data_IF_528658348787
#
_entry.id   IF_528658348787
#
_cell.length_a   1.000
_cell.length_b   1.000
_cell.length_c   1.000
_cell.angle_alpha   90.00
_cell.angle_beta   90.00
_cell.angle_gamma   90.00
#
_symmetry.space_group_name_H-M   'P 1'
#
loop_
_entity.id
_entity.type
_entity.pdbx_description
1 polymer ?
#
# COMPACT_ATOMS: atom_id res chain seq x y z
N UNK A 1 -20.40 13.62 -8.50
CA UNK A 1 -18.95 13.83 -7.86
C UNK A 1 -17.88 14.41 -8.40
N UNK A 2 -16.99 15.03 -7.71
CA UNK A 2 -16.07 15.88 -8.80
C UNK A 2 -15.00 15.10 -8.16
N UNK A 3 -14.40 13.99 -9.09
CA UNK A 3 -13.38 13.08 -9.02
C UNK A 3 -12.03 13.61 -9.39
N UNK A 4 -11.57 15.12 -10.19
CA UNK A 4 -10.91 15.54 -10.57
C UNK A 4 -10.10 16.24 -9.04
N UNK A 5 -11.11 17.06 -8.32
CA UNK A 5 -10.82 17.92 -6.94
C UNK A 5 -10.20 16.86 -6.29
N UNK A 6 -11.58 15.62 -6.33
CA UNK A 6 -11.03 14.40 -5.21
C UNK A 6 -9.34 14.10 -5.76
N UNK A 7 -9.38 13.19 -6.92
CA UNK A 7 -7.55 13.31 -7.41
C UNK A 7 -6.74 14.04 -6.88
N UNK A 8 -6.56 15.11 -7.09
CA UNK A 8 -5.65 16.61 -6.87
C UNK A 8 -5.83 16.46 -4.76
N UNK A 9 -6.85 16.53 -4.61
CA UNK A 9 -6.51 16.34 -2.73
C UNK A 9 -6.16 14.75 -2.41
N UNK A 10 -6.32 13.89 -3.11
CA UNK A 10 -5.46 12.67 -2.61
C UNK A 10 -3.65 13.14 -2.68
N UNK A 11 -4.23 13.45 -4.26
CA UNK A 11 -2.51 13.72 -4.53
C UNK A 11 -1.95 14.45 -3.41
N UNK A 12 -2.20 15.50 -2.52
CA UNK A 12 -1.52 16.38 -2.18
C UNK A 12 -1.23 15.50 -0.82
N UNK A 13 -2.15 14.78 -0.43
CA UNK A 13 -2.25 14.11 1.04
C UNK A 13 -1.12 13.05 0.65
N UNK A 14 -0.74 12.02 -0.13
CA UNK A 14 -0.10 11.69 -0.26
C UNK A 14 1.69 12.00 -0.44
N UNK A 15 1.57 13.13 -0.79
CA UNK A 15 2.91 13.47 -0.74
C UNK A 15 3.45 14.40 0.45
N UNK A 16 2.39 14.32 1.28
CA UNK A 16 2.67 15.60 2.29
C UNK A 16 2.84 14.01 3.27
N UNK A 17 2.49 12.55 3.05
CA UNK A 17 3.04 11.56 3.77
C UNK A 17 4.04 10.65 3.59
N UNK A 18 4.59 11.14 2.21
CA UNK A 18 6.04 11.29 1.89
C UNK A 18 7.20 12.04 2.48
N UNK A 19 6.89 13.15 2.34
CA UNK A 19 7.83 14.37 2.83
C UNK A 19 7.78 14.00 4.28
N UNK A 20 7.10 13.61 4.87
CA UNK A 20 6.74 13.58 6.31
C UNK A 20 7.71 12.67 7.25
N UNK A 21 8.60 13.02 7.97
CA UNK A 21 9.80 12.14 7.95
C UNK A 21 9.52 11.54 9.48
N UNK A 22 8.35 12.87 10.34
CA UNK A 22 8.40 12.40 11.90
C UNK A 22 7.43 11.71 12.44
N UNK A 23 7.07 11.10 13.57
CA UNK A 23 6.86 10.08 13.95
C UNK A 23 6.33 8.35 13.88
N UNK A 24 6.82 8.08 12.16
CA UNK A 24 6.95 6.50 11.59
C UNK A 24 7.82 5.99 12.59
N UNK A 25 7.08 4.53 13.19
CA UNK A 25 8.04 3.81 13.64
C UNK A 25 7.90 2.54 12.77
N UNK A 26 8.93 1.75 12.91
CA UNK A 26 9.18 0.63 12.35
C UNK A 26 8.95 -0.51 12.91
N UNK A 27 7.69 -1.00 12.25
CA UNK A 27 7.54 -2.76 12.49
C UNK A 27 7.34 -4.00 12.18
N UNK A 28 8.74 -3.63 10.83
CA UNK A 28 9.08 -4.84 9.77
C UNK A 28 10.21 -4.58 9.06
N UNK A 29 11.42 -4.89 9.18
CA UNK A 29 12.53 -4.93 8.14
C UNK A 29 12.53 -6.22 7.35
N UNK A 30 12.61 -6.94 6.17
CA UNK A 30 12.33 -7.56 5.43
C UNK A 30 13.57 -7.31 4.52
N UNK A 31 14.77 -8.08 4.13
CA UNK A 31 15.45 -7.68 2.99
C UNK A 31 15.85 -6.57 2.64
N UNK A 32 14.79 -6.37 1.07
CA UNK A 32 14.92 -4.58 0.55
C UNK A 32 13.52 -4.10 0.76
N UNK A 33 12.89 -4.34 1.94
CA UNK A 33 11.76 -3.38 2.53
C UNK A 33 11.98 -3.03 3.56
N UNK A 34 10.95 -1.83 4.31
CA UNK A 34 10.95 -1.52 5.56
C UNK A 34 9.56 -1.20 5.86
N UNK A 35 8.73 -1.65 6.45
CA UNK A 35 7.73 -1.32 6.93
C UNK A 35 7.53 -0.27 8.18
N UNK A 36 6.63 0.68 8.32
CA UNK A 36 6.79 1.66 9.10
C UNK A 36 5.07 2.30 9.56
N UNK A 37 4.33 2.24 10.36
CA UNK A 37 3.57 2.79 10.86
C UNK A 37 3.76 3.88 11.76
N UNK A 38 2.67 5.10 11.74
CA UNK A 38 1.97 6.28 12.61
C UNK A 38 0.68 5.87 12.73
N UNK A 39 -0.13 6.87 13.99
CA UNK A 39 -1.49 6.50 14.22
C UNK A 39 -2.27 7.79 12.69
N UNK A 40 -3.28 6.82 12.44
CA UNK A 40 -3.62 8.09 11.60
C UNK A 40 -4.63 8.91 12.07
N UNK A 41 -4.50 10.18 11.25
CA UNK A 41 -5.21 11.67 11.52
C UNK A 41 -6.90 11.02 11.10
N UNK A 42 -7.12 9.98 9.97
CA UNK A 42 -8.51 10.25 9.36
C UNK A 42 -9.52 8.99 10.05
N UNK A 43 -8.69 8.01 11.00
CA UNK A 43 -9.28 6.82 11.54
C UNK A 43 -8.82 6.12 12.92
N UNK A 44 -9.45 5.68 13.46
CA UNK A 44 -9.11 4.85 14.61
C UNK A 44 -7.79 3.94 14.37
N UNK A 45 -7.00 4.32 13.94
CA UNK A 45 -5.86 3.28 13.49
C UNK A 45 -4.45 3.43 13.31
N UNK A 46 -3.59 3.31 12.75
CA UNK A 46 -2.47 3.01 11.92
C UNK A 46 -2.60 3.29 10.38
N UNK A 47 -1.65 4.07 9.98
CA UNK A 47 -1.29 4.66 8.73
C UNK A 47 0.06 3.67 8.55
N UNK A 48 0.36 2.50 7.64
CA UNK A 48 1.36 2.00 6.91
C UNK A 48 2.36 2.85 5.74
N UNK A 49 3.24 2.47 6.03
CA UNK A 49 4.18 3.16 4.67
C UNK A 49 4.93 2.02 5.20
N UNK A 50 5.31 1.57 3.66
CA UNK A 50 6.15 0.54 2.82
C UNK A 50 7.23 1.13 2.25
N UNK A 51 8.80 0.75 2.62
CA UNK A 51 9.48 1.36 1.90
C UNK A 51 10.41 0.76 1.12
N UNK A 52 10.60 0.72 -0.02
CA UNK A 52 11.90 -0.36 -0.72
C UNK A 52 12.43 0.04 -1.64
N UNK A 53 13.94 -0.20 -1.79
CA UNK A 53 14.79 0.21 -3.34
C UNK A 53 14.85 -0.98 -4.41
N UNK A 54 14.52 -0.68 -5.81
CA UNK A 54 13.86 -1.61 -7.04
C UNK A 54 15.18 -1.01 -7.99
N UNK A 55 15.64 -1.94 -8.46
CA UNK A 55 17.15 -1.53 -9.72
C UNK A 55 16.27 -1.68 -11.13
N UNK A 56 14.85 -0.73 -11.32
CA UNK A 56 14.19 -0.15 -12.15
C UNK A 56 14.20 1.86 -11.64
N UNK A 57 13.86 1.97 -12.93
CA UNK A 57 13.48 3.32 -13.62
C UNK A 57 12.26 3.59 -13.09
N UNK A 58 11.75 5.04 -12.34
CA UNK A 58 10.33 5.46 -11.62
C UNK A 58 9.35 5.15 -12.41
N UNK A 59 9.93 5.54 -13.83
CA UNK A 59 8.41 5.26 -14.46
C UNK A 59 8.13 3.70 -15.06
N UNK A 60 8.90 3.00 -15.16
CA UNK A 60 9.06 1.28 -15.68
C UNK A 60 8.30 0.67 -14.44
N UNK A 61 8.82 1.25 -13.14
CA UNK A 61 8.27 0.69 -11.86
C UNK A 61 6.87 1.59 -11.77
N UNK A 62 6.29 2.78 -12.02
CA UNK A 62 4.84 3.41 -11.81
C UNK A 62 4.15 2.72 -13.12
N UNK A 63 4.37 2.26 -14.13
CA UNK A 63 4.02 1.29 -15.20
C UNK A 63 3.56 0.08 -14.81
N UNK A 64 4.61 -0.22 -14.24
CA UNK A 64 4.28 -1.99 -13.65
C UNK A 64 2.70 -1.88 -13.38
N UNK A 65 3.19 -0.62 -11.98
CA UNK A 65 2.27 -1.05 -10.90
C UNK A 65 0.82 -0.51 -11.28
N UNK A 66 0.61 0.86 -12.14
CA UNK A 66 -0.78 1.45 -12.50
C UNK A 66 -1.23 0.37 -13.27
N UNK A 67 -0.64 -0.74 -14.17
CA UNK A 67 -1.30 -1.08 -15.49
C UNK A 67 -2.44 -2.43 -14.43
N UNK A 68 -3.59 -2.27 -14.85
CA UNK A 68 -4.81 -3.31 -14.05
C UNK A 68 -4.41 -4.26 -14.37
N UNK A 69 -4.41 -4.94 -15.02
CA UNK A 69 -3.88 -6.44 -15.77
C UNK A 69 -2.43 -7.15 -15.25
N UNK A 70 -1.62 -6.19 -14.77
CA UNK A 70 -0.87 -6.88 -13.87
C UNK A 70 -0.94 -6.98 -12.49
N UNK A 71 -1.85 -6.42 -11.63
CA UNK A 71 -2.06 -6.04 -10.37
C UNK A 71 -2.49 -7.61 -9.68
N UNK A 72 -3.17 -8.25 -10.61
CA UNK A 72 -3.53 -9.81 -9.97
C UNK A 72 -2.36 -10.36 -10.20
N UNK A 73 -1.44 -10.67 -11.16
CA UNK A 73 -0.52 -11.62 -11.62
C UNK A 73 0.48 -11.42 -10.45
N UNK A 74 0.63 -10.80 -9.21
CA UNK A 74 1.63 -10.03 -8.42
C UNK A 74 1.21 -9.93 -7.25
N UNK A 75 0.23 -9.67 -6.92
CA UNK A 75 -0.90 -9.32 -5.72
C UNK A 75 -1.20 -10.22 -5.20
N UNK A 76 -0.81 -11.13 -4.34
CA UNK A 76 -1.70 -12.46 -3.98
C UNK A 76 -2.63 -12.20 -2.70
N UNK A 77 -2.94 -11.18 -2.48
CA UNK A 77 -3.75 -10.39 -1.54
C UNK A 77 -4.90 -9.89 -2.23
N UNK A 78 -4.96 -10.11 -3.53
CA UNK A 78 -6.41 -9.81 -4.52
C UNK A 78 -6.78 -11.31 -4.91
N UNK A 79 -8.32 -11.31 -4.89
CA UNK A 79 -9.09 -12.63 -6.06
C UNK A 79 -9.42 -11.71 -7.02
N UNK A 80 -9.64 -10.46 -7.20
CA UNK A 80 -10.14 -9.56 -8.46
C UNK A 80 -9.56 -7.93 -8.54
N UNK A 81 -9.04 -7.95 -9.43
CA UNK A 81 -9.12 -5.99 -9.63
C UNK A 81 -10.20 -5.83 -10.88
N UNK A 82 -10.96 -5.32 -10.86
CA UNK A 82 -11.19 -4.70 -12.12
C UNK A 82 -11.46 -3.11 -12.15
N UNK A 83 -11.05 -2.78 -13.48
CA UNK A 83 -11.59 -1.15 -13.77
C UNK A 83 -13.14 -1.31 -14.42
N UNK A 84 -13.56 -0.90 -13.52
CA UNK A 84 -15.12 -0.59 -13.63
C UNK A 84 -15.81 0.72 -14.41
N UNK A 85 -15.28 1.44 -13.58
CA UNK A 85 -15.32 2.76 -14.57
C UNK A 85 -14.10 3.59 -15.33
N UNK A 86 -13.90 3.81 -16.64
CA UNK A 86 -12.70 4.85 -16.80
C UNK A 86 -13.23 6.73 -16.78
N UNK A 87 -12.35 7.56 -16.14
CA UNK A 87 -12.71 8.68 -16.14
C UNK A 87 -12.26 9.67 -17.13
N UNK A 88 -10.75 9.33 -17.32
CA UNK A 88 -10.28 9.94 -18.68
C UNK A 88 -8.92 8.72 -19.05
N UNK A 89 -7.80 9.64 -19.47
CA UNK A 89 -6.42 8.97 -19.63
C UNK A 89 -5.71 7.93 -18.50
N UNK A 90 -6.04 9.14 -16.96
CA UNK A 90 -5.42 8.38 -15.86
C UNK A 90 -5.87 8.33 -14.88
N UNK A 91 -7.44 8.29 -15.13
CA UNK A 91 -8.08 8.51 -13.71
C UNK A 91 -9.36 7.33 -14.30
N UNK A 92 -9.78 6.37 -13.10
CA UNK A 92 -10.46 5.29 -13.34
C UNK A 92 -10.94 5.08 -11.84
N UNK A 93 -12.11 4.06 -11.97
CA UNK A 93 -12.57 3.65 -10.48
C UNK A 93 -12.29 1.82 -10.87
N UNK A 94 -12.08 1.58 -9.34
CA UNK A 94 -11.65 0.01 -9.66
C UNK A 94 -12.69 -0.81 -8.23
N UNK A 95 -13.13 -1.56 -9.06
CA UNK A 95 -13.26 -2.54 -8.21
C UNK A 95 -12.23 -3.37 -7.91
N UNK A 96 -11.69 -3.89 -6.62
CA UNK A 96 -11.20 -4.76 -6.09
C UNK A 96 -11.77 -5.57 -5.02
N UNK A 97 -11.53 -7.15 -5.31
CA UNK A 97 -11.72 -8.29 -3.79
C UNK A 97 -10.68 -8.53 -4.03
N UNK A 98 -10.34 -8.85 -2.16
CA UNK A 98 -9.15 -9.39 -1.66
C UNK A 98 -9.38 -10.94 -1.00
N UNK A 99 -8.41 -11.69 -0.85
CA UNK A 99 -8.30 -12.91 -0.18
C UNK A 99 -8.96 -12.52 1.24
N UNK A 100 -9.42 -13.65 2.17
CA UNK A 100 -9.09 -13.79 3.35
C UNK A 100 -7.57 -14.02 3.68
N UNK A 101 -7.37 -13.27 5.01
CA UNK A 101 -6.52 -12.96 5.74
C UNK A 101 -6.03 -13.79 7.13
N UNK A 102 -4.84 -13.91 7.92
CA UNK A 102 -4.62 -14.11 8.90
C UNK A 102 -5.41 -15.70 9.39
N UNK A 103 -5.09 -16.16 8.37
CA UNK A 103 -5.95 -18.33 8.53
C UNK A 103 -7.52 -18.19 8.39
N UNK A 104 -7.87 -17.09 7.88
CA UNK A 104 -9.79 -16.42 7.68
C UNK A 104 -9.93 -15.76 8.86
N UNK A 105 -9.15 -15.40 9.81
CA UNK A 105 -9.94 -14.61 10.62
C UNK A 105 -9.86 -13.09 10.21
N UNK A 106 -9.84 -12.86 9.00
CA UNK A 106 -9.96 -11.53 8.39
C UNK A 106 -10.72 -12.28 6.85
N UNK A 107 -12.54 -12.40 7.31
CA UNK A 107 -12.72 -12.26 5.89
C UNK A 107 -12.36 -11.61 4.46
N UNK A 108 -12.74 -12.00 3.18
CA UNK A 108 -12.74 -11.25 2.46
C UNK A 108 -13.25 -9.89 2.22
N UNK A 109 -12.82 -9.11 1.42
CA UNK A 109 -13.63 -7.60 1.42
C UNK A 109 -13.23 -7.33 0.01
N UNK A 110 -14.23 -6.34 -0.26
CA UNK A 110 -14.57 -5.47 -1.55
C UNK A 110 -14.06 -3.86 -1.18
N UNK A 111 -13.50 -3.00 -2.50
CA UNK A 111 -13.25 -1.99 -2.18
C UNK A 111 -13.73 -1.54 -3.92
N UNK A 112 -14.42 0.01 -3.02
CA UNK A 112 -14.36 0.70 -4.76
C UNK A 112 -13.69 2.17 -4.48
N UNK A 113 -12.73 2.23 -5.09
CA UNK A 113 -11.57 2.85 -5.25
C UNK A 113 -11.25 3.93 -6.69
N UNK A 114 -10.89 5.12 -6.48
CA UNK A 114 -11.12 6.14 -7.65
C UNK A 114 -9.60 6.05 -7.41
N UNK A 115 -8.72 5.49 -8.74
CA UNK A 115 -7.26 5.36 -9.25
C UNK A 115 -7.18 6.34 -9.50
N UNK A 116 -5.75 7.51 -9.82
CA UNK A 116 -5.35 8.11 -10.21
C UNK A 116 -3.79 7.82 -10.83
N UNK A 117 -3.18 8.41 -11.85
CA UNK A 117 -2.01 8.70 -11.65
C UNK A 117 -1.23 9.88 -12.26
N UNK A 118 0.08 10.35 -11.35
CA UNK A 118 0.15 11.49 -11.88
C UNK A 118 1.63 11.57 -11.98
N UNK A 119 2.37 12.16 -12.71
CA UNK A 119 3.52 12.79 -13.20
C UNK A 119 4.01 13.85 -12.57
N UNK A 120 4.64 13.70 -11.20
CA UNK A 120 5.05 15.10 -10.46
C UNK A 120 6.72 15.63 -11.29
N UNK A 121 7.12 17.09 -10.74
CA UNK A 121 8.58 17.14 -11.21
C UNK A 121 9.86 16.45 -10.31
N UNK A 122 11.08 16.47 -10.69
CA UNK A 122 11.66 15.39 -10.02
C UNK A 122 11.58 14.09 -10.83
N UNK A 123 11.28 13.49 -12.14
CA UNK A 123 10.55 12.13 -12.21
C UNK A 123 10.25 11.45 -11.05
N UNK A 124 9.12 12.17 -10.28
CA UNK A 124 8.38 11.22 -9.52
C UNK A 124 6.57 10.56 -10.07
N UNK A 125 6.76 9.74 -9.51
CA UNK A 125 5.42 9.49 -10.40
C UNK A 125 4.51 9.13 -9.06
N UNK A 126 3.22 8.98 -9.38
CA UNK A 126 2.09 8.55 -8.15
C UNK A 126 1.11 8.16 -8.50
N UNK A 127 0.88 7.14 -8.35
CA UNK A 127 -0.66 6.23 -8.11
C UNK A 127 -0.96 6.64 -6.64
N UNK A 128 -2.63 6.79 -7.14
CA UNK A 128 -3.40 7.38 -5.80
C UNK A 128 -4.58 6.30 -6.36
N UNK A 129 -5.01 6.02 -4.83
CA UNK A 129 -6.36 5.39 -4.53
C UNK A 129 -7.01 5.86 -3.24
N UNK A 130 -8.22 6.18 -3.43
CA UNK A 130 -9.13 6.16 -2.87
C UNK A 130 -10.21 5.71 -2.77
N UNK A 131 -11.18 5.56 -1.31
CA UNK A 131 -12.74 5.22 -1.71
C UNK A 131 -13.95 6.05 -2.42
N UNK A 132 -14.42 5.48 -2.98
CA UNK A 132 -15.52 6.43 -3.17
C UNK A 132 -16.68 5.52 -3.41
N UNK A 133 -17.83 6.67 -3.24
CA UNK A 133 -19.30 6.19 -3.74
C UNK A 133 -19.48 5.47 -5.14
N UNK A 134 -20.20 4.70 -5.49
CA UNK A 134 -20.11 4.21 -6.91
C UNK A 134 -21.33 3.32 -6.90
N UNK A 135 -22.43 4.21 -7.32
CA UNK A 135 -24.07 3.40 -7.39
C UNK A 135 -24.23 2.20 -7.99
N UNK A 136 -23.28 1.97 -8.69
CA UNK A 136 -23.51 0.58 -10.09
C UNK A 136 -22.53 -0.26 -9.49
N UNK A 137 -21.72 -0.24 -8.04
CA UNK A 137 -21.02 -1.34 -7.15
C UNK A 137 -21.34 -0.80 -5.63
N UNK A 138 -22.75 -1.09 -5.40
CA UNK A 138 -23.16 -0.94 -3.98
C UNK A 138 -22.76 -1.77 -3.10
N UNK A 139 -23.03 -1.86 -1.48
CA UNK A 139 -22.32 -3.12 -0.50
C UNK A 139 -23.65 -4.13 -1.35
N UNK A 140 -22.05 -5.31 -0.99
CA UNK A 140 -23.45 -6.75 -1.13
C UNK A 140 -22.83 -7.63 0.10
N UNK A 141 -23.71 -8.61 0.75
CA UNK A 141 -23.59 -9.36 1.97
C UNK A 141 -22.47 -10.39 1.03
N UNK A 142 -21.93 -10.64 0.41
CA UNK A 142 -20.95 -11.39 -0.32
C UNK A 142 -19.48 -11.08 0.31
N UNK A 143 -19.22 -9.71 0.39
CA UNK A 143 -18.04 -9.32 0.88
C UNK A 143 -18.16 -7.89 1.67
N UNK A 144 -16.94 -7.98 2.81
CA UNK A 144 -17.76 -6.69 3.96
C UNK A 144 -16.66 -5.58 3.15
N UNK A 145 -17.64 -4.66 2.60
CA UNK A 145 -17.10 -3.28 1.92
C UNK A 145 -15.73 -2.92 3.21
N UNK A 146 -14.74 -2.85 2.38
CA UNK A 146 -13.42 -1.96 2.84
C UNK A 146 -13.84 -0.52 2.59
N UNK A 147 -12.75 0.34 3.08
CA UNK A 147 -12.47 1.73 3.22
C UNK A 147 -11.01 1.90 3.02
N UNK A 148 -10.53 2.15 1.70
CA UNK A 148 -9.66 3.19 1.71
C UNK A 148 -9.43 4.49 2.12
N UNK A 149 -8.91 5.45 3.27
CA UNK A 149 -8.82 6.35 2.93
C UNK A 149 -7.08 6.89 1.77
N UNK A 150 -6.67 8.10 1.57
CA UNK A 150 -5.84 8.61 0.75
C UNK A 150 -4.66 7.76 0.51
N UNK A 151 -4.30 7.06 -0.23
CA UNK A 151 -3.50 5.31 0.02
C UNK A 151 -2.66 5.46 -1.48
N UNK A 152 -1.46 4.73 -2.04
CA UNK A 152 -0.96 4.44 -3.39
C UNK A 152 0.45 4.39 -2.97
N UNK A 153 1.17 4.66 -4.45
CA UNK A 153 2.74 4.48 -4.24
C UNK A 153 3.18 5.70 -4.63
N UNK A 154 4.48 6.34 -4.08
CA UNK A 154 5.41 7.46 -4.71
C UNK A 154 6.40 6.52 -4.98
N UNK A 155 6.65 6.62 -6.65
CA UNK A 155 7.79 6.24 -7.32
C UNK A 155 8.82 7.05 -7.34
N UNK A 156 9.87 7.28 -6.99
CA UNK A 156 10.86 8.45 -7.21
C UNK A 156 12.28 7.63 -7.33
N UNK A 157 13.55 8.36 -8.02
CA UNK A 157 14.72 8.28 -8.28
C UNK A 157 15.36 8.37 -7.02
N UNK A 158 16.30 7.12 -6.85
CA UNK A 158 17.00 7.66 -5.54
C UNK A 158 17.84 8.72 -5.56
N UNK A 159 17.78 9.39 -4.47
CA UNK A 159 19.00 10.67 -4.39
C UNK A 159 20.68 10.18 -4.72
N UNK A 160 21.31 10.42 -5.69
CA UNK A 160 22.38 9.73 -5.25
C UNK A 160 22.78 10.71 -3.68
N UNK A 161 23.58 9.60 -2.86
CA UNK A 161 24.71 10.36 -2.28
C UNK A 161 25.83 10.39 -2.77
N UNK A 162 26.75 11.65 -2.81
CA UNK A 162 27.80 11.54 -3.49
C UNK A 162 28.59 10.26 -2.44
N UNK A 163 29.22 9.34 -3.23
CA UNK A 163 30.60 8.57 -2.75
C UNK A 163 31.40 9.41 -2.42
N UNK A 164 31.72 9.74 -1.23
CA UNK A 164 33.21 10.83 -0.54
C UNK A 164 34.30 9.50 -1.29
N UNK A 165 35.11 10.10 -1.95
CA UNK A 165 35.96 9.06 -2.45
C UNK A 165 37.21 8.49 -1.03
N UNK A 166 37.21 7.33 -0.98
CA UNK A 166 37.63 7.54 0.62
C UNK A 166 37.12 6.34 1.33
N UNK A 167 37.38 5.33 0.80
CA UNK A 167 36.79 3.25 1.46
C UNK A 167 37.10 2.64 0.00
N UNK A 168 37.94 1.97 0.00
CA UNK A 168 38.10 0.83 -0.66
C UNK A 168 36.93 -0.29 -0.35
N UNK A 169 36.07 -0.36 -1.31
CA UNK A 169 35.22 -1.64 -1.49
C UNK A 169 35.59 -1.87 -3.48
N UNK A 170 36.13 -3.60 -3.53
CA UNK A 170 35.97 -3.88 -4.83
C UNK A 170 34.60 -3.30 -5.95
N UNK A 171 35.33 -2.94 -7.65
CA UNK A 171 34.75 -2.77 -8.27
C UNK A 171 35.11 -3.58 -9.31
N UNK A 172 34.30 -4.65 -9.57
CA UNK A 172 33.92 -5.80 -10.79
C UNK A 172 33.95 -4.29 -12.01
N UNK A 173 34.96 -4.48 -12.76
CA UNK A 173 34.75 -3.49 -14.20
C UNK A 173 33.62 -4.02 -14.95
N UNK A 174 32.69 -3.13 -15.22
CA UNK A 174 31.80 -3.44 -16.96
C UNK A 174 30.53 -4.05 -16.64
N UNK A 175 29.23 -2.84 -16.26
CA UNK A 175 27.85 -3.06 -16.76
C UNK A 175 27.18 -1.63 -16.12
N UNK A 176 26.62 -1.67 -17.08
CA UNK A 176 25.65 0.15 -16.64
C UNK A 176 25.22 0.35 -15.42
N UNK A 177 25.57 1.27 -15.10
CA UNK A 177 24.96 2.07 -14.21
C UNK A 177 23.71 1.74 -14.18
N UNK A 178 23.03 0.94 -12.84
CA UNK A 178 21.83 0.86 -12.80
C UNK A 178 21.57 1.57 -11.56
N UNK A 179 20.53 2.72 -11.95
CA UNK A 179 20.05 3.69 -10.86
C UNK A 179 19.30 3.20 -10.24
N UNK A 180 19.60 2.58 -8.95
CA UNK A 180 18.72 1.80 -7.95
C UNK A 180 17.88 3.52 -7.11
N UNK A 181 16.16 2.82 -7.27
CA UNK A 181 15.70 3.85 -7.05
C UNK A 181 14.43 3.50 -5.76
N UNK A 182 13.57 4.43 -5.04
CA UNK A 182 12.79 4.03 -3.78
C UNK A 182 11.06 4.32 -4.57
N UNK A 183 10.60 2.70 -4.57
CA UNK A 183 9.03 2.84 -4.35
C UNK A 183 8.84 3.06 -2.98
N UNK A 184 7.89 4.26 -2.45
CA UNK A 184 6.96 4.19 -1.41
C UNK A 184 5.59 3.43 -1.17
N UNK A 185 5.04 3.34 -0.59
CA UNK A 185 3.96 2.72 -0.67
C UNK A 185 2.84 2.83 0.75
N UNK A 186 1.97 3.52 0.59
CA UNK A 186 1.23 3.84 1.62
C UNK A 186 -0.30 3.54 1.86
N UNK A 187 -0.48 2.39 2.67
CA UNK A 187 -1.66 1.83 3.25
C UNK A 187 -2.87 2.48 4.17
N UNK A 188 -3.18 3.16 4.01
CA UNK A 188 -4.41 3.62 4.65
C UNK A 188 -5.64 2.43 4.89
N UNK A 189 -5.65 1.41 5.23
CA UNK A 189 -7.12 0.49 5.56
C UNK A 189 -7.52 0.75 7.00
N UNK A 190 -9.15 1.21 7.12
CA UNK A 190 -9.31 1.28 8.37
C UNK A 190 -9.42 -0.02 8.87
N UNK A 191 -8.99 -0.09 10.15
CA UNK A 191 -9.09 -1.33 11.10
C UNK A 191 -10.74 -1.44 11.58
N UNK A 192 -11.31 -2.59 10.68
CA UNK A 192 -12.56 -3.00 11.54
C UNK A 192 -12.05 -2.30 13.17
N UNK A 193 -13.46 -1.55 13.26
CA UNK A 193 -13.72 -1.25 15.02
C UNK A 193 -13.81 -2.97 15.38
N UNK A 194 -12.49 -2.82 16.57
CA UNK A 194 -13.26 -3.79 17.41
C UNK A 194 -13.12 -3.22 18.42
N UNK A 195 -14.08 -3.50 19.44
CA UNK A 195 -13.83 -3.29 20.73
C UNK A 195 -12.89 -4.41 21.78
N UNK A 196 -11.41 -3.53 22.22
CA UNK A 196 -10.66 -3.91 22.86
C UNK A 196 -10.62 -5.08 23.83
N UNK A 197 -11.67 -5.63 24.16
CA UNK A 197 -12.03 -6.73 25.25
C UNK A 197 -11.98 -8.14 24.86
N UNK A 198 -11.88 -8.46 23.43
CA UNK A 198 -12.37 -9.87 23.69
C UNK A 198 -11.21 -11.20 22.88
N UNK A 199 -9.54 -10.81 23.14
CA UNK A 199 -8.30 -11.35 22.46
C UNK A 199 -7.69 -11.41 23.99
N UNK A 200 -7.99 -12.43 24.91
CA UNK A 200 -6.74 -13.07 25.83
C UNK A 200 -7.56 -13.64 26.41
N UNK A 201 -7.13 -15.00 26.16
CA UNK A 201 -7.45 -16.25 26.71
C UNK A 201 -6.13 -16.35 27.34
N UNK A 202 -6.20 -16.07 28.86
CA UNK A 202 -5.24 -16.01 29.99
C UNK A 202 -4.20 -17.71 29.57
N UNK A 203 -3.16 -17.22 29.22
CA UNK A 203 -1.83 -17.72 28.88
C UNK A 203 -0.95 -18.63 30.35
N UNK A 204 -1.94 -19.03 31.15
CA UNK A 204 -1.69 -19.43 32.32
C UNK A 204 -2.65 -20.44 33.37
N UNK A 205 -3.49 -21.39 32.21
CA UNK A 205 -4.26 -22.29 33.09
C UNK A 205 -3.86 -23.63 32.24
N UNK A 206 -2.82 -24.90 32.88
CA UNK A 206 -2.62 -25.64 32.75
C UNK A 206 -3.17 -26.62 33.38
N UNK A 207 -4.59 -27.17 32.56
CA UNK A 207 -5.53 -27.91 32.83
C UNK A 207 -5.07 -29.48 32.41
N UNK A 208 -4.14 -30.20 33.68
CA UNK A 208 -4.03 -31.86 33.24
C UNK A 208 -5.18 -32.21 33.19
N UNK A 209 -5.30 -33.20 31.91
CA UNK A 209 -6.38 -34.16 32.03
C UNK A 209 -6.29 -35.38 32.54
N UNK A 210 -6.87 -35.98 33.38
CA UNK A 210 -6.34 -37.56 33.76
C UNK A 210 -6.33 -38.00 33.02
N UNK A 211 -5.47 -39.27 32.95
CA UNK A 211 -5.99 -40.36 32.13
C UNK A 211 -6.50 -41.50 33.13
N UNK A 212 -7.99 -42.23 32.75
CA UNK A 212 -8.43 -43.08 33.03
C UNK A 212 -8.37 -44.21 32.49
N UNK A 213 -8.12 -45.16 32.69
CA UNK A 213 -7.84 -46.84 31.82
C UNK A 213 -8.51 -46.80 30.73
#
# INVERSE_FOLDING_TARGET
>A
MDYKALTQQTVQEILGYNQDKSGWKVVKISKKITVSKKPSKKFQGNLYRVEGIFPESASKLSDFLYKTENRVTWDKSLKAYNMVHKIDSDTFICHTITQSFAMGSISPRDFVDLVSFKHCEGNMDIITSGSVDFPAYPPSSNYIRGYNHACGYVCSPLQEYPIERGSSAYHPAGKDTVSSQSGDWYCLKEPSTFPTSDVCPNRNERKIVPINN
#
